data_IF_371472350665
#
_entry.id   IF_371472350665
#
_cell.length_a   1.000
_cell.length_b   1.000
_cell.length_c   1.000
_cell.angle_alpha   90.00
_cell.angle_beta   90.00
_cell.angle_gamma   90.00
#
_symmetry.space_group_name_H-M   'P 1'
#
loop_
_entity.id
_entity.type
_entity.pdbx_description
1 polymer ?
#
# COMPACT_ATOMS: atom_id res chain seq x y z
N UNK A 1 -6.47 -11.22 25.86
CA UNK A 1 -6.17 -11.55 24.57
C UNK A 1 -7.11 -11.44 24.06
N UNK A 2 -8.47 -11.65 24.23
CA UNK A 2 -9.38 -11.10 23.02
C UNK A 2 -9.08 -9.84 22.67
N UNK A 3 -9.02 -8.78 23.58
CA UNK A 3 -8.44 -7.46 22.75
C UNK A 3 -7.38 -7.40 21.78
N UNK A 4 -6.82 -8.20 21.99
CA UNK A 4 -5.21 -8.21 21.25
C UNK A 4 -5.94 -8.72 19.81
N UNK A 5 -6.73 -10.10 19.66
CA UNK A 5 -7.53 -10.87 18.41
C UNK A 5 -8.49 -9.84 17.72
N UNK A 6 -9.08 -9.00 18.61
CA UNK A 6 -9.63 -8.03 18.25
C UNK A 6 -8.86 -6.92 17.55
N UNK A 7 -7.66 -6.40 18.06
CA UNK A 7 -7.41 -5.61 17.97
C UNK A 7 -6.53 -6.12 15.75
N UNK A 8 -5.78 -7.36 15.91
CA UNK A 8 -5.87 -7.95 14.93
C UNK A 8 -7.19 -7.96 13.38
N UNK A 9 -8.08 -8.52 14.03
CA UNK A 9 -9.71 -8.55 13.26
C UNK A 9 -9.84 -7.16 12.46
N UNK A 10 -9.64 -6.38 13.49
CA UNK A 10 -10.47 -4.84 12.73
C UNK A 10 -9.08 -4.39 12.04
N UNK A 11 -7.86 -4.69 12.45
CA UNK A 11 -6.81 -3.88 11.75
C UNK A 11 -7.18 -4.31 10.13
N UNK A 12 -7.16 -5.87 10.09
CA UNK A 12 -7.46 -6.76 8.27
C UNK A 12 -8.08 -6.07 7.87
N UNK A 13 -9.26 -5.77 8.37
CA UNK A 13 -10.52 -5.16 7.75
C UNK A 13 -10.19 -3.32 6.87
N UNK A 14 -9.73 -2.79 8.08
CA UNK A 14 -9.28 -1.22 8.13
C UNK A 14 -7.68 -1.15 6.72
N UNK A 15 -6.96 -2.37 6.90
CA UNK A 15 -5.93 -2.22 5.72
C UNK A 15 -6.58 -2.40 4.30
N UNK A 16 -7.73 -3.69 4.56
CA UNK A 16 -8.44 -3.75 3.57
C UNK A 16 -8.54 -2.71 2.37
N UNK A 17 -9.72 -1.63 3.49
CA UNK A 17 -10.38 -0.72 3.01
C UNK A 17 -9.57 0.40 2.63
N UNK A 18 -8.33 0.70 2.84
CA UNK A 18 -6.96 1.31 3.05
C UNK A 18 -6.50 1.31 1.70
N UNK A 19 -6.33 0.20 1.37
CA UNK A 19 -5.78 -0.30 -0.02
C UNK A 19 -6.71 -0.30 -1.06
N UNK A 20 -7.91 -0.37 -0.92
CA UNK A 20 -8.99 -0.20 -1.68
C UNK A 20 -8.96 0.97 -2.42
N UNK A 21 -8.73 1.81 -1.36
CA UNK A 21 -9.16 3.32 -1.38
C UNK A 21 -7.87 3.88 -1.73
N UNK A 22 -6.66 3.49 -1.98
CA UNK A 22 -5.48 3.77 -2.67
C UNK A 22 -5.37 3.73 -3.57
N UNK A 23 -5.45 2.32 -4.05
CA UNK A 23 -5.20 2.18 -5.54
C UNK A 23 -6.60 2.29 -6.70
N UNK A 24 -7.68 2.97 -5.65
CA UNK A 24 -8.56 4.22 -6.89
C UNK A 24 -7.75 5.48 -6.86
N UNK A 25 -7.31 5.80 -5.74
CA UNK A 25 -6.44 7.17 -5.79
C UNK A 25 -5.55 7.14 -7.03
N UNK A 26 -4.54 5.97 -6.87
CA UNK A 26 -3.84 5.62 -8.04
C UNK A 26 -4.15 5.70 -9.01
N UNK A 27 -5.14 5.25 -9.40
CA UNK A 27 -5.40 5.40 -11.32
C UNK A 27 -5.96 6.41 -11.06
N UNK A 28 -7.07 7.44 -10.72
CA UNK A 28 -7.26 8.81 -10.71
C UNK A 28 -6.04 9.65 -10.84
N UNK A 29 -5.16 9.22 -10.10
CA UNK A 29 -4.14 10.69 -10.30
C UNK A 29 -3.18 10.15 -11.49
N UNK A 30 -2.92 9.44 -11.46
CA UNK A 30 -2.63 8.77 -13.18
C UNK A 30 -3.30 8.92 -14.37
N UNK A 31 -4.15 8.92 -14.52
CA UNK A 31 -5.24 9.85 -15.09
C UNK A 31 -4.99 10.85 -15.42
N UNK A 32 -5.34 11.38 -14.32
CA UNK A 32 -5.25 13.34 -15.18
C UNK A 32 -3.96 13.77 -15.15
N UNK A 33 -2.89 12.78 -14.39
CA UNK A 33 -1.56 13.01 -14.98
C UNK A 33 -1.12 13.00 -16.38
N UNK A 34 -1.63 11.59 -16.61
CA UNK A 34 -1.89 10.84 -18.02
C UNK A 34 -2.44 12.12 -19.21
N UNK A 35 -3.55 12.84 -18.81
CA UNK A 35 -4.21 13.78 -19.71
C UNK A 35 -3.47 15.25 -19.82
N UNK A 36 -2.78 15.49 -18.49
CA UNK A 36 -1.95 16.82 -18.49
C UNK A 36 -0.75 16.23 -19.27
N UNK A 37 -0.04 15.47 -19.59
CA UNK A 37 0.78 14.89 -20.75
C UNK A 37 0.84 15.18 -21.80
N UNK A 38 -0.60 14.35 -21.80
CA UNK A 38 -1.12 14.64 -23.69
C UNK A 38 -1.58 15.97 -23.97
N UNK A 39 -2.28 16.62 -22.85
CA UNK A 39 -2.28 17.86 -23.18
C UNK A 39 -1.37 18.90 -23.69
N UNK A 40 0.27 18.84 -22.85
CA UNK A 40 1.51 19.11 -23.01
C UNK A 40 1.74 18.93 -24.44
N UNK A 41 1.65 17.47 -24.79
CA UNK A 41 1.83 17.48 -25.95
C UNK A 41 1.39 18.05 -26.93
N UNK A 42 0.09 18.08 -27.27
CA UNK A 42 -0.52 18.94 -28.53
C UNK A 42 -0.19 20.13 -28.66
N UNK A 43 0.47 20.93 -27.81
CA UNK A 43 0.37 22.27 -27.23
C UNK A 43 2.04 22.44 -28.01
N UNK A 44 2.96 21.20 -27.62
CA UNK A 44 4.25 21.12 -27.63
C UNK A 44 4.50 20.55 -29.73
N UNK A 45 3.43 20.51 -30.00
CA UNK A 45 3.15 20.27 -31.90
C UNK A 45 2.98 21.97 -32.51
N UNK A 46 2.51 22.72 -31.61
CA UNK A 46 2.11 23.93 -32.25
C UNK A 46 3.01 25.18 -31.50
N UNK A 47 4.21 25.05 -30.94
CA UNK A 47 5.19 25.61 -30.20
C UNK A 47 6.47 24.78 -30.64
N UNK A 48 7.11 25.62 -31.86
CA UNK A 48 8.25 25.34 -32.31
C UNK A 48 9.37 26.25 -31.63
N UNK A 49 9.07 26.87 -30.55
CA UNK A 49 9.82 27.44 -29.35
C UNK A 49 10.87 26.98 -28.12
N UNK A 50 11.84 27.25 -27.89
CA UNK A 50 12.13 26.21 -26.67
C UNK A 50 11.22 26.08 -25.90
N UNK A 51 10.30 26.73 -25.08
CA UNK A 51 9.18 26.36 -24.65
C UNK A 51 8.25 24.85 -24.86
N UNK A 52 7.81 24.66 -26.52
CA UNK A 52 7.57 23.69 -27.11
C UNK A 52 7.96 22.83 -26.79
N UNK A 53 9.57 22.39 -27.07
CA UNK A 53 10.46 21.40 -26.98
C UNK A 53 10.53 21.04 -25.03
N UNK A 54 10.10 22.00 -24.53
CA UNK A 54 10.21 21.83 -22.66
C UNK A 54 8.68 21.14 -22.31
N UNK A 55 7.43 21.32 -23.08
CA UNK A 55 6.51 21.04 -22.71
C UNK A 55 6.16 19.57 -23.74
N UNK A 56 7.11 19.13 -24.62
CA UNK A 56 7.38 17.77 -25.47
C UNK A 56 8.01 17.16 -24.22
N UNK A 57 8.99 17.55 -24.00
CA UNK A 57 9.89 16.53 -22.85
C UNK A 57 8.95 16.61 -21.44
N UNK A 58 8.84 17.22 -20.80
CA UNK A 58 7.48 17.48 -20.06
C UNK A 58 6.45 16.27 -19.92
N UNK A 59 5.59 16.35 -21.44
CA UNK A 59 4.35 15.46 -21.64
C UNK A 59 5.18 13.90 -21.22
N UNK A 60 6.11 13.42 -21.81
CA UNK A 60 7.06 12.34 -22.22
C UNK A 60 7.06 11.88 -20.80
N UNK A 61 7.54 12.47 -20.09
CA UNK A 61 8.02 12.24 -18.62
C UNK A 61 6.46 11.97 -17.59
N UNK A 62 5.62 12.85 -18.05
CA UNK A 62 4.68 12.96 -16.84
C UNK A 62 3.52 11.40 -17.60
N UNK A 63 3.57 11.03 -19.33
CA UNK A 63 3.34 10.12 -19.31
C UNK A 63 3.26 8.82 -19.12
N UNK A 64 4.86 8.85 -18.81
CA UNK A 64 6.17 7.86 -18.42
C UNK A 64 5.48 7.36 -16.92
N UNK A 65 5.52 8.48 -15.91
CA UNK A 65 5.42 8.26 -14.87
C UNK A 65 4.00 7.74 -14.59
N UNK A 66 2.82 8.41 -14.70
CA UNK A 66 1.58 8.02 -14.67
C UNK A 66 1.70 6.32 -15.18
N UNK A 67 2.30 5.96 -16.30
CA UNK A 67 2.40 4.77 -16.27
C UNK A 67 2.89 4.09 -15.41
N UNK A 68 4.16 3.75 -14.99
CA UNK A 68 4.62 3.85 -14.01
C UNK A 68 4.30 3.35 -12.75
N UNK A 69 3.34 4.23 -12.19
CA UNK A 69 2.81 4.56 -11.37
C UNK A 69 1.78 3.67 -10.63
N UNK A 70 1.02 3.09 -12.18
CA UNK A 70 -0.15 1.95 -12.00
C UNK A 70 0.38 0.24 -11.98
N UNK A 71 1.87 0.97 -12.22
CA UNK A 71 2.92 -0.62 -11.90
C UNK A 71 2.58 -0.89 -9.87
N UNK A 72 2.28 0.32 -9.68
CA UNK A 72 2.17 -0.57 -8.23
C UNK A 72 0.96 -0.82 -8.02
N UNK A 73 -0.21 -0.71 -8.39
CA UNK A 73 -1.33 -1.74 -8.21
C UNK A 73 -1.06 -3.62 -8.38
N UNK A 74 0.14 -3.43 -9.04
CA UNK A 74 0.48 -5.12 -9.02
C UNK A 74 0.86 -5.73 -7.68
N UNK A 75 1.95 -5.15 -6.83
CA UNK A 75 2.10 -5.66 -5.18
C UNK A 75 0.77 -5.11 -4.33
N UNK A 76 0.51 -3.90 -4.66
CA UNK A 76 -0.80 -3.90 -3.75
C UNK A 76 -2.01 -4.73 -3.76
N UNK A 77 -2.46 -5.23 -5.48
CA UNK A 77 -3.34 -6.45 -5.88
C UNK A 77 -2.91 -7.40 -4.50
N UNK A 78 -1.96 -8.16 -4.90
CA UNK A 78 -1.16 -9.04 -3.94
C UNK A 78 -1.43 -9.09 -2.68
N UNK A 79 -1.22 -7.76 -1.99
CA UNK A 79 -0.85 -7.28 -0.70
C UNK A 79 -2.63 -7.78 -0.38
N UNK A 80 -3.79 -7.34 -0.64
CA UNK A 80 -4.77 -7.29 -0.83
C UNK A 80 -5.46 -8.65 -0.73
N UNK A 81 -5.12 -9.35 -1.84
CA UNK A 81 -5.21 -11.15 -1.49
C UNK A 81 -4.87 -11.39 -0.98
N UNK A 82 -3.30 -11.23 -0.05
CA UNK A 82 -3.09 -11.97 0.60
C UNK A 82 -3.59 -11.59 2.12
N UNK A 83 -3.85 -10.54 2.57
CA UNK A 83 -4.62 -10.21 3.81
C UNK A 83 -6.04 -10.49 3.66
N UNK A 84 -6.53 -10.41 2.59
CA UNK A 84 -8.04 -11.22 2.50
C UNK A 84 -8.13 -12.65 3.01
N UNK A 85 -6.87 -13.12 2.59
CA UNK A 85 -7.14 -14.80 2.48
C UNK A 85 -6.73 -15.06 4.13
N UNK A 86 -6.03 -13.99 4.69
CA UNK A 86 -5.42 -14.45 6.01
C UNK A 86 -6.63 -13.75 7.20
N UNK A 87 -7.53 -13.46 6.85
CA UNK A 87 -8.72 -12.98 7.52
C UNK A 87 -9.10 -13.48 7.25
N UNK A 88 -10.07 -14.33 6.14
CA UNK A 88 -11.26 -15.50 5.36
C UNK A 88 -10.73 -16.65 6.42
N UNK A 89 -9.36 -16.99 6.41
CA UNK A 89 -9.26 -18.30 7.07
C UNK A 89 -8.46 -17.97 8.50
N UNK A 90 -7.12 -17.52 8.51
CA UNK A 90 -6.74 -17.69 10.16
C UNK A 90 -7.10 -16.69 10.94
N UNK A 91 -7.97 -15.34 10.61
CA UNK A 91 -8.70 -14.81 11.69
C UNK A 91 -9.93 -15.33 12.01
N UNK A 92 -10.75 -16.32 10.78
CA UNK A 92 -11.96 -16.74 11.46
C UNK A 92 -11.67 -18.02 12.01
N UNK A 93 -10.63 -18.71 11.56
CA UNK A 93 -10.42 -20.05 13.17
C UNK A 93 -10.02 -19.83 14.13
N UNK A 94 -9.68 -18.83 14.24
CA UNK A 94 -9.07 -18.10 15.82
C UNK A 94 -10.13 -17.87 16.19
N UNK A 95 -10.77 -16.73 15.69
CA UNK A 95 -12.29 -16.62 16.04
C UNK A 95 -12.97 -17.36 16.75
N UNK A 96 -13.52 -18.50 15.64
CA UNK A 96 -14.13 -19.85 16.40
C UNK A 96 -13.69 -20.59 17.86
N UNK A 97 -12.22 -20.35 18.08
CA UNK A 97 -11.65 -20.69 19.15
C UNK A 97 -12.19 -20.20 20.32
N UNK A 98 -11.88 -18.46 19.97
CA UNK A 98 -12.53 -17.02 20.75
C UNK A 98 -13.58 -17.61 21.22
N UNK A 99 -14.61 -17.83 20.75
CA UNK A 99 -16.25 -18.06 20.58
C UNK A 99 -16.23 -19.11 21.63
N UNK A 100 -15.87 -19.97 21.66
CA UNK A 100 -16.06 -21.57 22.41
C UNK A 100 -15.25 -21.41 23.87
N UNK A 101 -14.23 -20.50 23.96
CA UNK A 101 -13.74 -20.09 25.18
C UNK A 101 -14.43 -19.12 25.91
N UNK A 102 -15.08 -18.04 24.93
CA UNK A 102 -16.12 -17.18 25.97
C UNK A 102 -17.61 -17.80 26.40
N UNK A 103 -18.02 -18.80 25.67
CA UNK A 103 -18.88 -19.64 25.83
C UNK A 103 -18.46 -20.89 27.24
N UNK A 104 -17.67 -21.48 26.94
CA UNK A 104 -16.88 -21.81 28.40
C UNK A 104 -16.95 -20.98 29.82
N UNK A 105 -16.16 -19.64 29.48
CA UNK A 105 -16.17 -18.64 30.47
C UNK A 105 -17.82 -18.71 31.19
N UNK A 106 -18.66 -18.40 30.14
CA UNK A 106 -20.07 -17.65 30.28
C UNK A 106 -20.73 -19.01 31.35
N UNK A 107 -20.42 -20.73 30.90
CA UNK A 107 -21.04 -22.06 31.74
C UNK A 107 -20.38 -22.12 32.79
N UNK A 108 -18.27 -21.97 32.72
CA UNK A 108 -18.26 -21.78 34.28
C UNK A 108 -18.69 -20.55 35.08
N UNK A 109 -18.76 -19.11 35.11
CA UNK A 109 -19.31 -18.69 35.47
C UNK A 109 -21.19 -18.90 35.98
N UNK A 110 -21.76 -19.83 35.13
CA UNK A 110 -22.93 -19.88 35.56
C UNK A 110 -22.85 -21.34 36.60
N UNK A 111 -21.94 -22.13 36.76
CA UNK A 111 -21.87 -23.03 37.64
C UNK A 111 -21.60 -22.47 38.97
N UNK A 112 -20.44 -21.50 38.53
CA UNK A 112 -19.99 -20.79 40.19
C UNK A 112 -21.21 -20.06 40.93
N UNK A 113 -22.06 -19.25 40.18
CA UNK A 113 -23.10 -18.79 40.91
C UNK A 113 -24.03 -19.71 41.31
N UNK A 114 -24.26 -21.16 40.76
CA UNK A 114 -25.32 -21.63 40.95
C UNK A 114 -24.68 -22.64 42.17
N UNK A 115 -23.20 -22.95 42.79
CA UNK A 115 -22.88 -23.16 43.76
C UNK A 115 -23.08 -22.20 44.70
N UNK A 116 -22.71 -21.07 44.38
CA UNK A 116 -23.15 -19.81 45.54
C UNK A 116 -24.33 -20.00 45.90
N UNK A 117 -25.99 -20.11 45.17
CA UNK A 117 -27.12 -20.52 45.90
C UNK A 117 -27.57 -21.61 46.37
N UNK A 118 -26.78 -22.54 46.04
CA UNK A 118 -26.91 -23.77 46.61
C UNK A 118 -26.61 -24.00 48.56
N UNK A 119 -24.92 -23.23 48.09
CA UNK A 119 -24.33 -22.61 49.42
C UNK A 119 -25.05 -22.47 50.44
N UNK A 120 -25.72 -21.24 49.76
CA UNK A 120 -26.12 -20.26 50.93
C UNK A 120 -27.46 -21.21 51.53
N UNK A 121 -28.27 -22.01 50.88
CA UNK A 121 -29.62 -22.82 51.19
C UNK A 121 -29.02 -23.94 51.97
N UNK A 122 -27.92 -24.09 51.88
CA UNK A 122 -27.16 -25.64 52.80
C UNK A 122 -27.10 -25.48 53.95
N UNK A 123 -28.63 -26.63 54.14
CA UNK A 123 -28.24 -27.20 55.84
C UNK A 123 -27.20 -28.63 55.64
N UNK A 124 -26.54 -28.65 56.69
CA UNK A 124 -25.69 -29.84 56.41
C UNK A 124 -26.16 -31.09 56.89
N UNK A 125 -27.45 -30.57 57.78
CA UNK A 125 -28.11 -32.35 58.66
C UNK A 125 -28.97 -32.86 57.46
N UNK A 126 -29.40 -32.31 56.06
CA UNK A 126 -30.09 -32.57 55.47
C UNK A 126 -29.25 -33.30 54.07
N UNK A 127 -28.95 -34.83 54.26
CA UNK A 127 -28.05 -35.68 53.46
C UNK A 127 -28.33 -34.95 51.81
N UNK A 128 -29.94 -34.98 51.37
CA UNK A 128 -30.15 -34.80 49.84
C UNK A 128 -29.63 -33.52 49.25
N UNK A 129 -29.23 -32.14 50.37
CA UNK A 129 -28.53 -30.93 50.26
C UNK A 129 -26.90 -31.10 49.85
N UNK A 130 -26.55 -31.90 50.94
CA UNK A 130 -24.91 -31.94 50.66
C UNK A 130 -24.80 -32.42 49.29
N UNK A 131 -25.53 -33.76 49.43
CA UNK A 131 -25.75 -34.33 47.61
C UNK A 131 -25.45 -33.59 46.68
N UNK A 132 -26.62 -32.31 46.73
CA UNK A 132 -26.53 -31.71 45.57
C UNK A 132 -25.48 -30.55 45.18
N UNK A 133 -24.99 -30.28 46.86
CA UNK A 133 -23.44 -29.54 46.45
C UNK A 133 -22.91 -30.04 46.37
N UNK A 134 -22.09 -31.37 46.57
CA UNK A 134 -20.89 -32.18 45.83
C UNK A 134 -21.17 -31.85 44.35
N UNK A 135 -22.34 -32.62 43.60
CA UNK A 135 -23.14 -32.57 42.15
C UNK A 135 -22.35 -30.98 41.71
N UNK A 136 -23.16 -30.15 42.54
CA UNK A 136 -22.49 -28.49 41.98
C UNK A 136 -20.69 -28.12 42.23
N UNK A 137 -20.15 -28.63 43.44
CA UNK A 137 -18.82 -28.27 43.12
C UNK A 137 -18.25 -29.19 42.28
N UNK A 138 -18.33 -30.38 41.68
CA UNK A 138 -17.66 -31.09 40.52
C UNK A 138 -17.63 -30.67 39.11
N UNK A 139 -19.28 -30.05 39.04
CA UNK A 139 -19.14 -29.33 37.74
C UNK A 139 -18.78 -28.00 37.77
N UNK A 140 -18.46 -27.22 38.83
CA UNK A 140 -17.76 -26.44 39.20
C UNK A 140 -16.54 -26.58 38.49
N UNK A 141 -15.58 -27.50 39.04
CA UNK A 141 -14.14 -27.72 38.59
C UNK A 141 -14.42 -28.56 37.50
N UNK A 142 -15.08 -29.39 36.68
CA UNK A 142 -15.50 -29.67 35.44
C UNK A 142 -15.38 -28.49 34.70
N UNK A 143 -16.31 -27.43 34.27
CA UNK A 143 -16.29 -26.32 33.93
C UNK A 143 -15.16 -25.81 33.75
N UNK A 144 -14.50 -25.56 35.11
CA UNK A 144 -13.28 -24.82 35.14
C UNK A 144 -12.02 -24.96 34.46
N UNK A 145 -11.97 -26.49 34.36
CA UNK A 145 -10.48 -27.02 33.67
C UNK A 145 -11.07 -27.06 31.89
N UNK A 146 -12.33 -27.16 31.54
CA UNK A 146 -12.52 -26.59 30.19
C UNK A 146 -12.71 -25.21 29.38
N UNK A 147 -12.42 -23.96 30.66
CA UNK A 147 -12.56 -23.19 30.24
C UNK A 147 -10.77 -22.89 30.24
N UNK A 148 -10.12 -23.26 31.52
CA UNK A 148 -8.86 -23.02 31.34
C UNK A 148 -7.91 -23.65 30.11
N UNK A 149 -8.64 -25.13 29.51
CA UNK A 149 -7.87 -25.37 28.50
C UNK A 149 -8.00 -24.39 27.26
N UNK A 150 -9.44 -23.73 26.68
CA UNK A 150 -9.49 -23.33 25.73
C UNK A 150 -9.28 -21.59 25.96
N UNK A 151 -8.71 -21.12 27.52
CA UNK A 151 -8.01 -20.27 27.55
C UNK A 151 -6.72 -20.54 26.98
N UNK A 152 -5.90 -21.51 26.99
CA UNK A 152 -5.08 -21.52 26.81
C UNK A 152 -4.64 -21.72 24.65
N UNK A 153 -5.77 -22.53 24.40
CA UNK A 153 -5.76 -22.82 23.18
C UNK A 153 -6.23 -21.62 22.49
N UNK A 154 -6.75 -20.45 23.26
CA UNK A 154 -7.05 -19.29 22.38
C UNK A 154 -5.79 -18.30 22.20
N UNK A 155 -4.87 -18.59 23.49
CA UNK A 155 -3.30 -17.82 24.15
C UNK A 155 -2.23 -18.37 22.59
N UNK A 156 -2.52 -19.48 22.26
CA UNK A 156 -1.17 -20.18 21.29
C UNK A 156 -1.82 -20.05 20.12
N UNK A 157 -3.37 -19.56 19.91
CA UNK A 157 -4.13 -19.33 18.17
C UNK A 157 -3.99 -17.99 18.05
N UNK A 158 -3.37 -17.02 19.36
CA UNK A 158 -3.77 -15.62 18.99
C UNK A 158 -1.37 -15.50 18.84
N UNK A 159 -1.16 -16.06 19.53
CA UNK A 159 0.36 -16.00 19.38
C UNK A 159 1.18 -16.27 17.45
N UNK A 160 0.35 -17.50 17.34
CA UNK A 160 0.55 -17.71 16.36
C UNK A 160 0.21 -17.02 15.03
N UNK A 161 -1.34 -16.30 15.00
CA UNK A 161 -1.99 -15.40 14.44
C UNK A 161 -1.06 -14.39 14.21
N UNK A 162 -0.45 -13.67 15.35
CA UNK A 162 0.44 -12.59 15.41
C UNK A 162 1.92 -12.62 14.64
N UNK A 163 2.45 -13.90 14.34
CA UNK A 163 3.62 -14.42 13.78
C UNK A 163 3.15 -14.67 12.40
N UNK A 164 2.30 -15.43 12.06
CA UNK A 164 1.99 -15.43 10.77
C UNK A 164 1.52 -14.19 9.82
N UNK A 165 0.81 -13.14 10.68
CA UNK A 165 0.28 -11.72 10.23
C UNK A 165 1.72 -10.93 10.10
N UNK A 166 2.99 -10.92 10.70
CA UNK A 166 3.97 -10.19 10.73
C UNK A 166 4.67 -10.94 9.41
N UNK A 167 4.48 -12.34 9.39
CA UNK A 167 5.71 -12.66 7.99
C UNK A 167 4.67 -12.70 7.10
N UNK A 168 3.36 -12.64 6.82
CA UNK A 168 2.67 -12.61 5.72
C UNK A 168 2.93 -10.91 5.10
N UNK A 169 2.63 -9.50 6.15
CA UNK A 169 3.05 -8.77 5.99
C UNK A 169 4.40 -8.09 5.43
N UNK A 170 5.44 -9.00 6.31
CA UNK A 170 6.81 -8.52 5.46
C UNK A 170 7.08 -8.96 4.20
N UNK A 171 6.60 -9.77 3.94
CA UNK A 171 6.76 -10.51 2.56
C UNK A 171 5.79 -9.56 1.46
N UNK A 172 4.89 -9.38 1.60
CA UNK A 172 3.86 -8.44 0.74
C UNK A 172 4.57 -6.89 0.56
N UNK A 173 4.24 -6.43 1.74
CA UNK A 173 5.06 -5.19 1.62
C UNK A 173 6.40 -4.79 0.97
N UNK A 174 7.61 -5.84 1.20
CA UNK A 174 8.76 -5.53 0.72
C UNK A 174 8.52 -5.45 -0.61
N UNK A 175 7.54 -5.98 -1.81
CA UNK A 175 7.49 -5.94 -3.13
C UNK A 175 6.81 -4.58 -3.44
N UNK A 176 5.88 -4.39 -2.91
CA UNK A 176 5.29 -2.76 -2.71
C UNK A 176 6.29 -1.56 -2.71
N UNK A 177 7.24 -2.04 -1.53
CA UNK A 177 8.22 -0.84 -1.19
C UNK A 177 9.03 -0.70 -2.65
N UNK A 178 9.55 -2.11 -3.22
CA UNK A 178 10.29 -1.60 -3.77
C UNK A 178 10.32 -1.43 -5.56
N UNK A 179 8.86 -1.60 -5.64
CA UNK A 179 8.41 -1.12 -7.05
C UNK A 179 7.97 0.69 -6.14
N UNK A 180 7.67 1.02 -5.53
CA UNK A 180 7.48 2.14 -4.54
C UNK A 180 8.74 3.57 -5.08
N UNK A 181 10.05 2.68 -4.65
CA UNK A 181 11.18 2.91 -4.75
C UNK A 181 11.60 3.33 -6.13
N UNK A 182 11.17 2.17 -7.09
CA UNK A 182 11.86 2.24 -8.21
C UNK A 182 11.11 3.64 -9.35
N UNK A 183 9.84 3.28 -8.82
CA UNK A 183 8.82 4.68 -9.04
C UNK A 183 9.30 5.74 -8.96
N UNK A 184 9.47 6.39 -7.73
CA UNK A 184 10.19 7.38 -7.51
C UNK A 184 11.49 7.71 -7.67
N UNK A 185 12.62 6.86 -8.16
CA UNK A 185 13.87 7.14 -8.39
C UNK A 185 14.08 7.36 -10.01
N UNK A 186 12.89 6.64 -11.07
CA UNK A 186 12.78 6.50 -11.99
C UNK A 186 11.95 8.38 -12.51
N UNK A 187 10.92 8.45 -11.72
CA UNK A 187 10.40 9.50 -12.19
C UNK A 187 11.51 10.90 -11.57
N UNK A 188 12.44 11.02 -10.26
CA UNK A 188 12.81 12.15 -10.26
C UNK A 188 13.91 12.16 -10.93
N UNK A 189 14.70 11.05 -11.19
CA UNK A 189 15.78 10.63 -12.70
C UNK A 189 15.02 11.83 -13.56
N UNK A 190 14.03 10.94 -14.48
CA UNK A 190 13.47 11.97 -15.30
C UNK A 190 12.87 13.84 -15.47
N UNK A 191 12.46 13.46 -14.82
CA UNK A 191 12.14 15.17 -14.12
C UNK A 191 13.56 15.89 -13.43
N UNK A 192 14.48 15.50 -13.10
CA UNK A 192 16.09 16.17 -13.24
C UNK A 192 16.41 16.42 -14.55
N UNK A 193 16.76 15.31 -14.96
CA UNK A 193 17.26 15.57 -16.38
C UNK A 193 16.48 16.77 -17.70
N UNK A 194 15.34 16.58 -17.23
CA UNK A 194 14.23 17.45 -17.84
C UNK A 194 14.89 19.07 -17.27
N UNK A 195 15.10 19.14 -15.97
CA UNK A 195 15.84 20.52 -15.18
C UNK A 195 16.94 20.90 -15.49
N UNK A 196 17.78 19.72 -15.62
CA UNK A 196 19.28 20.30 -16.11
C UNK A 196 19.21 20.76 -17.76
N UNK A 197 18.58 19.85 -18.43
CA UNK A 197 18.48 20.68 -19.78
C UNK A 197 17.89 22.11 -20.75
N UNK A 198 17.74 22.22 -19.16
CA UNK A 198 16.85 23.64 -18.93
C UNK A 198 17.44 25.25 -18.68
N UNK A 199 18.36 24.50 -17.44
CA UNK A 199 19.86 25.45 -16.71
C UNK A 199 20.25 25.96 -17.91
N UNK A 200 20.15 27.51 -18.31
CA UNK A 200 20.68 28.14 -19.28
C UNK A 200 19.80 28.91 -20.28
N UNK A 201 17.93 28.43 -19.97
CA UNK A 201 17.16 29.25 -20.50
C UNK A 201 17.31 30.64 -20.34
N UNK A 202 18.01 31.62 -21.11
CA UNK A 202 17.66 33.22 -20.74
C UNK A 202 16.28 33.61 -21.10
N UNK A 203 16.05 34.41 -19.64
CA UNK A 203 14.51 34.84 -19.77
C UNK A 203 14.45 35.97 -20.62
N UNK A 204 13.18 35.69 -21.22
CA UNK A 204 12.44 36.84 -22.49
C UNK A 204 13.18 37.84 -22.58
N UNK A 205 14.20 38.23 -23.26
CA UNK A 205 14.39 39.61 -24.30
C UNK A 205 14.20 40.15 -24.68
N UNK A 206 13.15 41.49 -24.36
CA UNK A 206 12.15 41.82 -24.68
C UNK A 206 13.14 42.57 -26.09
N UNK A 207 12.46 42.03 -27.29
CA UNK A 207 13.10 42.14 -28.59
C UNK A 207 12.69 43.54 -29.69
N UNK A 208 12.16 44.60 -28.78
CA UNK A 208 11.68 45.72 -29.17
C UNK A 208 13.19 46.59 -29.73
N UNK A 209 12.86 46.72 -31.16
CA UNK A 209 13.97 47.41 -31.78
C UNK A 209 15.50 46.71 -31.91
N UNK A 210 15.83 45.80 -32.83
CA UNK A 210 16.39 45.25 -33.52
C UNK A 210 17.17 46.23 -34.45
N UNK A 211 16.53 47.41 -34.37
CA UNK A 211 17.06 48.70 -35.41
C UNK A 211 17.61 49.26 -33.90
N UNK A 212 18.43 49.13 -33.05
CA UNK A 212 19.64 49.98 -32.08
C UNK A 212 20.60 48.77 -31.90
N UNK A 213 20.79 47.49 -32.09
CA UNK A 213 21.70 46.45 -31.79
C UNK A 213 23.26 47.03 -32.78
N UNK A 214 24.22 47.09 -32.04
CA UNK A 214 25.66 47.23 -32.86
C UNK A 214 25.69 46.38 -34.05
N UNK A 215 26.71 47.14 -34.81
CA UNK A 215 27.16 45.97 -35.83
C UNK A 215 28.61 44.79 -35.38
N UNK A 216 28.35 44.30 -33.97
CA UNK A 216 29.74 43.71 -33.43
C UNK A 216 28.90 42.12 -33.34
N UNK A 217 27.23 41.92 -33.47
CA UNK A 217 26.58 40.47 -33.00
C UNK A 217 26.59 39.43 -34.31
N UNK A 218 27.34 39.85 -35.26
CA UNK A 218 27.12 39.02 -36.60
C UNK A 218 28.03 37.57 -36.73
N UNK A 219 29.29 37.38 -35.77
CA UNK A 219 30.09 36.57 -35.68
C UNK A 219 29.61 35.12 -34.72
N UNK A 220 28.54 35.89 -33.55
CA UNK A 220 28.35 35.21 -32.71
C UNK A 220 26.85 33.94 -32.97
N UNK A 221 26.48 34.67 -34.03
CA UNK A 221 25.32 33.44 -34.60
C UNK A 221 25.35 32.20 -35.13
N UNK A 222 26.86 32.08 -36.10
CA UNK A 222 27.06 30.97 -36.79
C UNK A 222 27.32 29.81 -35.94
N UNK A 223 28.06 30.58 -34.62
CA UNK A 223 29.16 29.03 -33.93
C UNK A 223 27.76 28.86 -32.59
N UNK A 224 26.45 29.79 -33.08
CA UNK A 224 25.58 29.15 -31.68
C UNK A 224 24.35 28.21 -32.30
N UNK A 225 24.26 28.39 -33.48
CA UNK A 225 23.20 27.23 -35.00
C UNK A 225 23.63 25.61 -34.45
N UNK A 226 25.10 25.90 -34.70
CA UNK A 226 25.91 24.31 -34.93
C UNK A 226 26.23 23.20 -33.77
N UNK A 227 26.37 23.96 -32.14
CA UNK A 227 26.38 23.66 -31.31
C UNK A 227 24.44 23.04 -30.65
N UNK A 228 23.61 23.83 -31.11
CA UNK A 228 22.33 23.67 -30.42
C UNK A 228 21.82 22.21 -31.36
N UNK A 229 22.05 21.80 -32.84
CA UNK A 229 22.15 20.68 -33.25
C UNK A 229 22.27 19.30 -32.60
N UNK A 230 23.84 19.44 -32.46
CA UNK A 230 24.19 18.21 -31.53
C UNK A 230 23.53 18.31 -30.42
N UNK A 231 22.84 19.21 -29.42
CA UNK A 231 22.46 18.56 -28.18
C UNK A 231 20.90 17.85 -28.80
N UNK A 232 20.51 18.41 -29.85
CA UNK A 232 19.27 18.34 -30.03
C UNK A 232 18.68 16.52 -30.22
N UNK A 233 19.81 15.88 -30.93
CA UNK A 233 19.62 14.46 -31.72
C UNK A 233 19.71 13.78 -30.32
N UNK A 234 20.64 13.75 -29.42
CA UNK A 234 21.31 12.80 -28.50
C UNK A 234 20.35 12.95 -27.13
N UNK A 235 19.34 13.74 -27.17
CA UNK A 235 18.59 14.29 -25.87
C UNK A 235 16.88 13.66 -26.06
N UNK A 236 16.42 13.73 -27.11
CA UNK A 236 15.14 13.02 -27.43
C UNK A 236 15.41 11.54 -27.24
N UNK A 237 16.82 10.82 -27.88
CA UNK A 237 17.25 9.59 -28.13
C UNK A 237 16.61 9.02 -26.43
N UNK A 238 17.87 10.12 -25.43
CA UNK A 238 17.95 9.49 -23.76
C UNK A 238 16.62 9.63 -23.40
N UNK A 239 15.15 9.70 -23.26
CA UNK A 239 14.15 10.38 -22.74
C UNK A 239 13.48 9.21 -23.49
N UNK A 240 13.62 8.74 -24.89
CA UNK A 240 12.68 7.89 -25.71
C UNK A 240 13.29 6.53 -25.21
N UNK A 241 14.66 6.47 -24.96
CA UNK A 241 15.21 4.54 -24.07
C UNK A 241 14.51 4.93 -22.96
N UNK A 242 14.47 5.55 -22.23
CA UNK A 242 14.18 5.38 -20.30
C UNK A 242 12.45 5.10 -20.46
N UNK A 243 11.53 5.74 -21.88
CA UNK A 243 10.38 5.35 -21.65
C UNK A 243 10.49 4.21 -22.63
N UNK A 244 11.06 3.30 -23.51
CA UNK A 244 10.81 2.36 -24.06
C UNK A 244 11.46 1.47 -23.67
N UNK A 245 12.59 1.54 -22.35
CA UNK A 245 13.10 0.21 -21.59
C UNK A 245 11.82 -0.58 -20.56
N UNK A 246 10.51 0.08 -20.98
CA UNK A 246 9.35 -0.57 -20.55
C UNK A 246 8.16 -1.54 -21.03
N UNK A 247 8.88 -1.37 -22.19
CA UNK A 247 8.15 -2.48 -23.12
C UNK A 247 8.36 -3.67 -23.40
N UNK A 248 10.09 -4.09 -22.63
CA UNK A 248 10.57 -5.07 -22.73
C UNK A 248 10.61 -6.08 -21.65
N UNK A 249 9.90 -5.54 -20.40
CA UNK A 249 9.19 -6.71 -19.67
C UNK A 249 7.87 -7.06 -19.45
N UNK A 250 7.45 -8.06 -20.56
CA UNK A 250 6.51 -8.84 -20.14
C UNK A 250 7.00 -9.96 -18.96
N UNK A 251 6.62 -10.22 -18.10
CA UNK A 251 6.82 -11.50 -17.24
C UNK A 251 5.91 -12.73 -18.10
N UNK A 252 7.03 -13.33 -18.79
CA UNK A 252 6.74 -14.65 -19.82
C UNK A 252 6.04 -15.62 -18.64
N UNK A 253 5.49 -16.43 -19.57
CA UNK A 253 4.26 -17.13 -18.90
C UNK A 253 5.28 -18.27 -18.15
N UNK A 254 5.47 -18.56 -16.77
CA UNK A 254 6.21 -20.08 -17.05
C UNK A 254 5.78 -20.78 -15.03
N UNK A 255 5.57 -21.47 -15.36
CA UNK A 255 5.47 -22.23 -14.43
C UNK A 255 4.54 -21.86 -12.48
#
# INVERSE_FOLDING_TARGET
MDKVFHIIQTSCIDLLKVIEKYQLRLNILSQEENELGMFLRGQSEQDKTPAGRMMNATSKALCGSAKQRLALRVPLFRLEQEVETFRRRAVSDTLLTVNRMEQSRTEYRGALLWMKDVSQELDPDTYKQMEKFRKVQAQVRNTKVHFDKLKNDVCQKVDLLGASRCNLLSQSLAAYQNTLLHFWERTAHMMSQIHESFKGHQPYKFTTLKSLQDPFHHLTEEEFNQSKEKEKECITDDIDKLVLLDEDEEPGPGA
#
